data_IF_821729255277
#
_entry.id   IF_821729255277
#
_cell.length_a   1.000
_cell.length_b   1.000
_cell.length_c   1.000
_cell.angle_alpha   90.00
_cell.angle_beta   90.00
_cell.angle_gamma   90.00
#
_symmetry.space_group_name_H-M   'P 1'
#
loop_
_entity.id
_entity.type
_entity.pdbx_description
1 polymer ?
#
# COMPACT_ATOMS: atom_id res chain seq x y z
N UNK A 1 -12.32 -16.87 -1.32
CA UNK A 1 -12.72 -15.85 -0.51
C UNK A 1 -13.42 -15.24 -1.42
N UNK A 2 -13.07 -14.43 -2.44
CA UNK A 2 -13.86 -13.64 -3.33
C UNK A 2 -15.54 -13.72 -3.48
N UNK A 3 -15.12 -15.39 -3.79
CA UNK A 3 -16.52 -15.48 -4.18
C UNK A 3 -18.05 -15.74 -3.12
N UNK A 4 -17.01 -16.13 -1.36
CA UNK A 4 -17.88 -16.00 -0.69
C UNK A 4 -18.31 -14.80 -0.06
N UNK A 5 -17.97 -14.15 -0.01
CA UNK A 5 -18.07 -12.57 -0.02
C UNK A 5 -18.89 -12.02 -1.15
N UNK A 6 -18.60 -12.03 -1.93
CA UNK A 6 -19.98 -11.52 -3.27
C UNK A 6 -21.53 -12.33 -2.92
N UNK A 7 -21.53 -13.74 -2.14
CA UNK A 7 -22.32 -14.74 -2.05
C UNK A 7 -22.96 -13.92 -0.47
N UNK A 8 -22.14 -13.39 0.04
CA UNK A 8 -22.75 -12.72 1.67
C UNK A 8 -22.91 -11.29 0.68
N UNK A 9 -22.61 -11.01 -0.03
CA UNK A 9 -23.72 -9.31 -0.32
C UNK A 9 -22.41 -8.46 0.17
N UNK A 10 -20.97 -8.85 0.29
CA UNK A 10 -19.82 -7.83 1.18
C UNK A 10 -19.59 -6.85 0.07
N UNK A 11 -20.12 -7.13 -1.65
CA UNK A 11 -19.26 -6.47 -2.82
C UNK A 11 -20.86 -4.66 -3.10
N UNK A 12 -21.88 -4.72 -2.01
CA UNK A 12 -22.77 -3.99 -2.25
C UNK A 12 -23.06 -3.48 -0.78
N UNK A 13 -22.59 -1.92 -0.89
CA UNK A 13 -22.80 -0.91 -0.25
C UNK A 13 -24.23 -1.20 0.77
N UNK A 14 -24.13 -1.27 2.13
CA UNK A 14 -25.19 -1.33 3.13
C UNK A 14 -26.12 -0.10 3.05
N UNK A 15 -25.96 0.76 2.56
CA UNK A 15 -26.63 2.21 2.18
C UNK A 15 -27.64 1.91 0.99
N UNK A 16 -26.89 0.91 0.59
CA UNK A 16 -28.39 0.24 -0.43
C UNK A 16 -29.29 -0.39 -0.16
N UNK A 17 -29.60 -1.03 1.02
CA UNK A 17 -30.28 -1.47 2.07
C UNK A 17 -30.83 -0.63 3.14
N UNK A 18 -31.69 0.44 2.78
CA UNK A 18 -31.77 1.45 4.17
C UNK A 18 -32.68 0.32 4.97
N UNK A 19 -31.92 0.25 6.52
CA UNK A 19 -32.66 -0.17 7.64
C UNK A 19 -32.44 -1.84 7.84
N UNK A 20 -31.57 -2.06 6.60
CA UNK A 20 -31.22 -3.70 7.27
C UNK A 20 -30.21 -3.74 8.10
N UNK A 21 -29.30 -2.80 8.00
CA UNK A 21 -28.24 -3.18 8.76
C UNK A 21 -28.04 -1.76 9.68
N UNK A 22 -27.48 -1.74 10.81
CA UNK A 22 -27.29 -0.77 12.19
C UNK A 22 -25.71 -0.32 11.17
N UNK A 23 -25.42 0.99 12.15
CA UNK A 23 -24.05 1.41 11.76
C UNK A 23 -22.52 0.96 11.41
N UNK A 24 -22.88 0.51 12.82
CA UNK A 24 -21.18 -0.65 13.26
C UNK A 24 -21.75 -1.71 11.97
N UNK A 25 -22.38 -2.33 11.70
CA UNK A 25 -22.91 -3.41 10.97
C UNK A 25 -22.54 -3.25 9.54
N UNK A 26 -22.92 -1.82 9.30
CA UNK A 26 -22.60 -1.67 7.85
C UNK A 26 -20.94 -1.22 7.79
N UNK A 27 -20.63 -0.64 8.60
CA UNK A 27 -19.11 -0.03 8.26
C UNK A 27 -18.19 -1.12 8.61
N UNK A 28 -18.33 -2.21 9.14
CA UNK A 28 -17.63 -4.04 9.34
C UNK A 28 -17.93 -4.70 7.87
N UNK A 29 -19.26 -4.01 7.22
CA UNK A 29 -19.19 -4.85 6.22
C UNK A 29 -18.31 -4.49 5.50
N UNK A 30 -18.20 -2.87 5.22
CA UNK A 30 -16.95 -2.29 4.29
C UNK A 30 -15.49 -2.56 4.70
N UNK A 31 -15.34 -2.29 5.63
CA UNK A 31 -14.09 -3.03 6.29
C UNK A 31 -13.92 -4.97 5.48
N UNK A 32 -14.16 -5.46 5.83
CA UNK A 32 -13.88 -7.05 5.63
C UNK A 32 -14.30 -7.07 4.13
N UNK A 33 -14.74 -6.70 3.22
CA UNK A 33 -14.95 -6.19 1.90
C UNK A 33 -13.51 -5.69 1.37
N UNK A 34 -12.98 -4.20 1.30
CA UNK A 34 -11.85 -3.82 1.59
C UNK A 34 -10.85 -4.51 1.85
N UNK A 35 -10.66 -5.27 2.72
CA UNK A 35 -9.40 -6.32 3.20
C UNK A 35 -9.64 -7.59 2.15
N UNK A 36 -10.69 -7.74 1.70
CA UNK A 36 -11.09 -9.04 0.98
C UNK A 36 -10.37 -8.84 -0.57
N UNK A 37 -10.68 -7.34 -1.12
CA UNK A 37 -10.19 -6.79 -2.14
C UNK A 37 -8.64 -5.90 -2.29
N UNK A 38 -8.54 -5.58 -1.07
CA UNK A 38 -6.51 -5.32 -0.66
C UNK A 38 -5.64 -6.86 -0.76
N UNK A 39 -6.96 -7.85 -0.37
CA UNK A 39 -5.77 -9.54 -0.42
C UNK A 39 -5.81 -9.66 -1.91
N UNK A 40 -7.21 -9.65 -2.60
CA UNK A 40 -7.28 -10.51 -3.62
C UNK A 40 -6.12 -9.64 -4.71
N UNK A 41 -6.11 -8.17 -4.95
CA UNK A 41 -5.05 -7.28 -5.78
C UNK A 41 -4.02 -8.24 -4.78
N UNK A 42 -3.32 -7.88 -3.61
CA UNK A 42 -1.37 -7.79 -3.42
C UNK A 42 -1.24 -9.76 -3.65
N UNK A 43 -2.32 -10.81 -3.74
CA UNK A 43 -2.18 -12.05 -3.67
C UNK A 43 -2.00 -12.40 -5.25
N UNK A 44 -2.83 -11.89 -5.64
CA UNK A 44 -2.51 -12.00 -7.60
C UNK A 44 -1.48 -11.19 -8.23
N UNK A 45 -0.99 -9.90 -7.44
CA UNK A 45 0.13 -9.22 -7.60
C UNK A 45 1.43 -9.94 -7.88
N UNK A 46 1.77 -10.81 -6.37
CA UNK A 46 2.79 -11.69 -5.88
C UNK A 46 3.03 -12.86 -7.02
N UNK A 47 1.62 -13.37 -7.46
CA UNK A 47 1.71 -14.75 -8.08
C UNK A 47 1.10 -14.19 -9.67
N UNK A 48 1.41 -12.87 -10.07
CA UNK A 48 1.41 -12.93 -11.72
C UNK A 48 0.16 -13.26 -12.64
N UNK A 49 -0.90 -12.85 -11.70
CA UNK A 49 -2.19 -13.33 -11.96
C UNK A 49 -2.83 -12.22 -11.89
N UNK A 50 -4.18 -12.04 -12.52
CA UNK A 50 -5.03 -11.08 -12.68
C UNK A 50 -6.07 -11.06 -11.43
N UNK A 51 -6.39 -9.89 -10.38
CA UNK A 51 -7.10 -9.97 -9.40
C UNK A 51 -8.56 -10.89 -9.60
N UNK A 52 -9.52 -10.99 -8.75
CA UNK A 52 -11.02 -11.94 -9.46
C UNK A 52 -11.90 -10.78 -9.30
N UNK A 53 -11.45 -9.68 -8.70
CA UNK A 53 -12.08 -8.66 -8.17
C UNK A 53 -12.06 -7.40 -9.60
N UNK A 54 -13.10 -7.30 -10.23
CA UNK A 54 -12.82 -6.23 -11.65
C UNK A 54 -13.43 -4.97 -11.14
N UNK A 55 -12.93 -3.88 -11.75
CA UNK A 55 -13.66 -2.68 -11.76
C UNK A 55 -14.77 -2.57 -11.99
N UNK A 56 -15.72 -1.75 -11.04
CA UNK A 56 -16.99 -1.09 -11.32
C UNK A 56 -17.91 -2.67 -11.04
N UNK A 57 -17.15 -3.58 -10.40
CA UNK A 57 -17.93 -5.39 -9.92
C UNK A 57 -18.83 -5.21 -8.33
N UNK A 58 -18.46 -3.65 -7.91
CA UNK A 58 -18.92 -3.57 -6.10
C UNK A 58 -19.06 -2.32 -6.30
N UNK A 59 -20.12 -1.91 -4.99
CA UNK A 59 -20.98 -0.73 -4.93
C UNK A 59 -19.91 -0.26 -3.43
N UNK A 60 -19.67 -1.02 -2.54
CA UNK A 60 -18.86 -0.77 -1.01
C UNK A 60 -17.67 0.31 -1.27
N UNK A 61 -18.82 1.41 -0.40
CA UNK A 61 -17.76 2.73 0.07
C UNK A 61 -16.38 2.68 0.64
N UNK A 62 -15.53 3.37 0.68
CA UNK A 62 -14.33 3.49 1.34
C UNK A 62 -15.15 3.44 2.61
N UNK A 63 -14.01 2.92 4.24
CA UNK A 63 -14.17 2.85 4.78
C UNK A 63 -14.17 3.58 5.44
N UNK A 64 -14.91 4.24 7.09
CA UNK A 64 -14.71 5.64 7.43
C UNK A 64 -13.65 5.47 8.70
N UNK A 65 -12.93 6.51 8.88
CA UNK A 65 -12.19 6.64 9.79
C UNK A 65 -12.75 7.39 11.04
N UNK A 66 -12.54 6.35 12.11
CA UNK A 66 -13.86 6.66 13.15
C UNK A 66 -12.86 6.48 14.64
N UNK A 67 -12.84 7.03 15.56
CA UNK A 67 -12.16 5.96 16.77
C UNK A 67 -12.84 5.02 17.13
N UNK A 68 -12.13 3.88 17.23
CA UNK A 68 -12.20 2.45 17.27
C UNK A 68 -12.49 2.64 19.01
N UNK A 69 -11.94 3.34 19.64
CA UNK A 69 -12.49 2.82 21.44
C UNK A 69 -14.14 3.13 21.18
N UNK A 70 -14.48 4.09 20.70
CA UNK A 70 -15.95 4.91 20.36
C UNK A 70 -17.41 4.09 19.71
N UNK A 71 -16.45 3.42 18.91
CA UNK A 71 -17.01 2.72 17.50
C UNK A 71 -17.51 1.33 18.28
N UNK A 72 -18.72 1.10 18.77
CA UNK A 72 -19.43 -0.01 19.20
C UNK A 72 -20.75 -0.25 18.40
N UNK A 73 -20.80 -2.10 18.52
CA UNK A 73 -22.78 -2.18 17.70
C UNK A 73 -23.62 -1.14 18.29
N UNK A 74 -23.53 -0.34 19.95
CA UNK A 74 -24.46 0.47 20.08
C UNK A 74 -24.71 2.08 19.60
N UNK A 75 -23.53 2.46 18.73
CA UNK A 75 -23.48 3.63 18.03
C UNK A 75 -24.48 3.73 16.87
N UNK A 76 -25.07 4.89 17.56
CA UNK A 76 -26.23 5.60 16.60
C UNK A 76 -25.55 6.69 16.25
N UNK A 77 -24.48 7.15 16.22
CA UNK A 77 -23.88 8.32 15.11
C UNK A 77 -22.12 7.58 14.91
N UNK A 78 -21.72 8.24 13.62
CA UNK A 78 -20.10 8.27 13.31
C UNK A 78 -19.18 9.21 14.66
N UNK A 79 -18.84 8.11 15.24
CA UNK A 79 -18.30 8.93 16.13
C UNK A 79 -17.14 9.61 15.49
N UNK A 80 -16.58 11.08 15.79
CA UNK A 80 -15.63 11.63 15.20
C UNK A 80 -14.34 11.27 15.40
N UNK A 81 -13.47 11.16 13.95
CA UNK A 81 -11.87 10.48 14.05
C UNK A 81 -11.36 10.94 15.70
N UNK A 82 -10.41 10.34 15.89
CA UNK A 82 -9.27 10.84 16.95
C UNK A 82 -8.56 11.53 16.62
N UNK A 83 -8.81 12.70 17.58
CA UNK A 83 -7.48 13.73 17.09
C UNK A 83 -6.20 13.77 17.62
N UNK A 84 -5.54 13.68 16.53
CA UNK A 84 -4.08 13.52 16.83
C UNK A 84 -3.34 14.53 17.88
N UNK A 85 -3.71 15.17 18.43
CA UNK A 85 -2.92 16.48 19.55
C UNK A 85 -2.38 15.94 21.01
N UNK A 86 -2.97 14.99 21.01
CA UNK A 86 -2.57 14.02 22.41
C UNK A 86 -0.90 13.46 22.35
N UNK A 87 0.15 13.95 22.49
CA UNK A 87 0.83 13.04 22.48
C UNK A 87 1.21 11.19 22.92
N UNK A 88 0.35 11.00 23.55
CA UNK A 88 0.46 9.50 24.44
C UNK A 88 -0.79 8.76 23.45
N UNK A 89 -1.21 9.25 22.95
CA UNK A 89 -2.32 8.47 22.07
C UNK A 89 -1.90 7.39 21.03
N UNK A 90 -0.71 7.27 20.54
CA UNK A 90 0.28 6.59 19.57
C UNK A 90 -0.32 5.31 19.54
N UNK A 91 -1.00 4.53 20.25
CA UNK A 91 -1.21 3.09 20.08
C UNK A 91 -2.51 3.07 18.92
N UNK A 92 -3.14 4.18 18.79
CA UNK A 92 -4.93 3.59 17.92
C UNK A 92 -4.76 3.71 16.65
N UNK A 93 -3.20 3.74 15.72
CA UNK A 93 -3.04 3.58 14.58
C UNK A 93 -4.05 2.78 13.56
N UNK A 94 -4.34 1.87 14.12
CA UNK A 94 -4.83 0.79 13.64
C UNK A 94 -5.83 1.20 12.15
N UNK A 95 -6.87 2.31 12.74
CA UNK A 95 -7.87 2.34 11.57
C UNK A 95 -7.54 3.41 10.44
N UNK A 96 -6.17 4.09 11.07
CA UNK A 96 -5.98 5.41 9.93
C UNK A 96 -5.04 4.55 8.88
N UNK A 97 -4.53 3.45 9.57
CA UNK A 97 -3.62 2.61 8.69
C UNK A 97 -4.43 2.12 7.67
N UNK A 98 -5.93 1.30 8.14
CA UNK A 98 -6.27 0.59 7.18
C UNK A 98 -7.00 1.61 6.29
N UNK A 99 -7.33 2.56 6.68
CA UNK A 99 -7.85 3.42 5.32
C UNK A 99 -6.53 4.16 4.57
N UNK A 100 -5.49 3.85 4.76
CA UNK A 100 -4.18 4.55 3.68
C UNK A 100 -4.22 3.18 2.85
N UNK A 101 -4.20 2.06 3.63
CA UNK A 101 -4.02 1.00 2.84
C UNK A 101 -5.08 0.69 1.96
N UNK A 102 -6.26 1.33 2.38
CA UNK A 102 -7.76 0.58 1.46
C UNK A 102 -7.35 1.95 0.03
N UNK A 103 -6.70 2.94 0.29
CA UNK A 103 -6.20 4.25 -0.51
C UNK A 103 -5.45 3.68 -1.92
N UNK A 104 -4.17 2.86 -1.20
CA UNK A 104 -3.08 2.30 -1.87
C UNK A 104 -3.23 1.55 -2.91
N UNK A 105 -4.49 0.77 -2.64
CA UNK A 105 -4.90 -0.76 -2.86
C UNK A 105 -5.78 0.26 -4.53
N UNK A 106 -6.81 1.53 -4.29
CA UNK A 106 -7.40 1.97 -5.62
C UNK A 106 -6.02 2.69 -6.06
N UNK A 107 -5.10 3.09 -5.54
CA UNK A 107 -4.11 3.87 -6.54
C UNK A 107 -3.02 2.91 -7.57
N UNK A 108 -3.14 1.34 -6.54
CA UNK A 108 -2.34 0.10 -7.25
C UNK A 108 -3.27 -0.77 -8.49
N UNK A 109 -4.65 -0.27 -8.19
CA UNK A 109 -5.79 -1.10 -9.40
C UNK A 109 -5.67 -0.11 -10.30
N UNK A 110 -5.66 1.01 -10.13
CA UNK A 110 -5.97 2.54 -11.26
C UNK A 110 -4.15 2.14 -12.23
N UNK A 111 -3.47 1.95 -11.80
CA UNK A 111 -2.27 1.77 -12.15
C UNK A 111 -2.13 0.25 -13.40
N UNK A 112 -3.00 -0.74 -12.62
CA UNK A 112 -2.84 -1.99 -13.80
C UNK A 112 -3.96 -1.62 -14.84
N UNK A 113 -4.94 -0.84 -14.64
CA UNK A 113 -5.57 -0.13 -15.61
C UNK A 113 -5.23 0.46 -16.78
N UNK A 114 -3.73 1.15 -16.89
CA UNK A 114 -3.03 1.51 -18.19
C UNK A 114 -2.66 0.03 -18.64
N UNK A 115 -2.44 0.19 -20.29
CA UNK A 115 -1.90 -0.89 -20.84
C UNK A 115 -0.56 -1.42 -20.14
N UNK A 116 -0.54 -1.39 -18.41
CA UNK A 116 0.56 -2.47 -17.92
C UNK A 116 -0.05 -3.80 -18.04
N UNK A 117 0.00 -4.35 -18.66
CA UNK A 117 -0.22 -5.77 -18.95
C UNK A 117 1.06 -6.30 -18.74
N UNK A 118 0.85 -7.63 -17.90
CA UNK A 118 2.15 -8.42 -17.58
C UNK A 118 2.90 -8.79 -18.76
N UNK A 119 4.29 -8.11 -18.39
CA UNK A 119 4.93 -8.07 -19.27
C UNK A 119 6.17 -9.56 -19.67
N UNK A 120 5.50 -10.57 -18.66
CA UNK A 120 5.85 -12.54 -19.21
C UNK A 120 4.72 -12.78 -19.92
N UNK A 121 3.45 -12.31 -20.08
CA UNK A 121 2.76 -12.80 -21.22
C UNK A 121 2.23 -12.35 -22.33
N UNK A 122 2.30 -10.97 -23.04
CA UNK A 122 1.89 -10.05 -24.22
C UNK A 122 2.95 -9.63 -24.54
N UNK A 123 3.65 -10.00 -25.79
CA UNK A 123 4.44 -9.81 -26.98
C UNK A 123 3.73 -8.66 -27.96
N UNK A 124 2.42 -8.59 -27.84
CA UNK A 124 2.22 -7.44 -29.00
C UNK A 124 2.40 -5.88 -28.72
N UNK A 125 3.34 -5.55 -29.49
CA UNK A 125 3.96 -4.42 -29.38
C UNK A 125 3.44 -2.93 -29.33
N UNK A 126 2.06 -3.36 -29.89
CA UNK A 126 0.76 -1.92 -29.80
C UNK A 126 0.52 -1.15 -28.31
N UNK A 127 1.10 -2.32 -26.97
CA UNK A 127 0.33 -2.14 -25.89
C UNK A 127 1.19 -1.75 -24.81
N UNK A 128 2.41 -0.86 -25.04
CA UNK A 128 4.01 -0.55 -24.39
C UNK A 128 3.28 0.84 -23.95
N UNK A 129 3.05 1.07 -22.41
CA UNK A 129 2.72 2.19 -21.88
C UNK A 129 3.92 3.23 -21.83
N UNK A 130 3.57 4.42 -22.41
CA UNK A 130 4.42 5.64 -22.90
C UNK A 130 5.83 5.51 -21.14
N UNK A 131 6.76 5.90 -21.25
CA UNK A 131 7.61 6.65 -20.54
C UNK A 131 7.09 7.92 -19.45
N UNK A 132 6.29 8.78 -19.91
CA UNK A 132 6.07 9.57 -19.72
C UNK A 132 4.38 9.39 -18.95
N UNK A 133 3.83 8.42 -19.31
CA UNK A 133 2.86 7.32 -18.27
C UNK A 133 3.27 7.11 -16.80
N UNK A 134 4.36 6.46 -17.57
CA UNK A 134 4.61 6.35 -16.29
C UNK A 134 5.60 6.75 -14.83
N UNK A 135 5.83 8.24 -15.83
CA UNK A 135 6.59 9.02 -14.96
C UNK A 135 5.63 9.70 -14.17
N UNK A 136 4.30 9.83 -15.14
CA UNK A 136 2.97 10.68 -14.20
C UNK A 136 2.47 9.73 -12.87
N UNK A 137 2.88 8.29 -13.53
CA UNK A 137 2.26 7.83 -12.40
C UNK A 137 3.37 7.89 -10.63
N UNK A 138 4.92 7.88 -11.47
CA UNK A 138 5.67 7.76 -10.25
C UNK A 138 5.47 9.34 -9.50
N UNK A 139 5.10 10.58 -10.25
CA UNK A 139 4.72 11.41 -9.29
C UNK A 139 3.80 11.47 -8.47
N UNK A 140 2.11 10.66 -9.38
CA UNK A 140 1.23 10.23 -8.36
C UNK A 140 1.28 9.83 -6.87
N UNK A 141 2.05 8.76 -7.31
CA UNK A 141 2.17 7.48 -5.70
C UNK A 141 3.15 8.41 -5.31
N UNK A 142 4.53 9.14 -5.26
CA UNK A 142 5.27 9.67 -4.50
C UNK A 142 4.90 11.84 -3.85
N UNK A 143 3.47 11.78 -4.77
CA UNK A 143 2.86 12.92 -3.98
C UNK A 143 2.32 12.03 -2.53
N UNK A 144 1.46 11.28 -3.44
CA UNK A 144 0.69 10.65 -2.01
C UNK A 144 1.50 10.49 -0.92
N UNK A 145 3.04 9.38 -1.44
CA UNK A 145 3.72 9.38 0.19
C UNK A 145 3.95 10.44 0.98
N UNK A 146 4.09 11.49 0.37
CA UNK A 146 4.31 13.02 0.87
C UNK A 146 3.20 13.85 1.64
N UNK A 147 1.76 13.41 0.81
CA UNK A 147 0.66 13.87 1.45
C UNK A 147 0.22 12.45 3.04
N UNK A 148 0.68 11.98 3.25
CA UNK A 148 0.66 10.52 4.52
C UNK A 148 0.73 11.77 5.60
N UNK A 149 0.04 11.51 6.85
CA UNK A 149 -0.11 11.76 8.36
C UNK A 149 1.76 11.39 8.37
N UNK A 150 2.56 12.68 9.63
CA UNK A 150 3.97 12.42 10.04
C UNK A 150 3.81 11.25 10.40
N UNK A 151 2.77 10.41 11.38
CA UNK A 151 3.21 9.24 12.03
C UNK A 151 3.45 8.36 10.95
N UNK A 152 2.89 7.92 9.86
CA UNK A 152 2.89 7.08 8.64
C UNK A 152 3.91 7.69 7.61
N UNK A 153 4.97 8.04 7.97
CA UNK A 153 6.20 8.72 6.79
C UNK A 153 6.89 7.79 7.47
N UNK A 154 7.38 6.65 6.21
CA UNK A 154 8.75 6.33 6.65
C UNK A 154 10.31 6.89 6.46
N UNK A 155 10.78 7.67 7.44
CA UNK A 155 11.92 8.32 7.44
C UNK A 155 12.97 7.31 7.06
N UNK A 156 13.49 7.66 6.11
CA UNK A 156 14.82 6.77 5.27
C UNK A 156 16.34 7.58 5.67
N UNK A 157 16.09 8.75 6.17
CA UNK A 157 17.23 9.39 6.85
C UNK A 157 17.49 9.36 8.44
N UNK A 158 16.39 8.58 9.15
CA UNK A 158 16.43 8.83 10.47
C UNK A 158 17.83 7.66 10.49
N UNK A 159 18.82 8.20 11.27
CA UNK A 159 20.26 7.70 11.91
C UNK A 159 19.35 6.38 13.04
N UNK A 160 19.67 4.96 12.23
CA UNK A 160 19.44 3.85 13.24
C UNK A 160 20.57 4.22 14.66
N UNK A 161 20.31 4.66 15.82
CA UNK A 161 20.57 4.75 16.98
C UNK A 161 21.26 2.82 17.13
N UNK A 162 22.42 2.48 16.36
CA UNK A 162 22.68 1.57 17.00
C UNK A 162 23.60 1.28 15.87
N UNK A 163 24.01 2.00 14.89
CA UNK A 163 25.62 2.13 14.43
C UNK A 163 27.04 3.14 15.25
N UNK A 164 26.68 3.14 16.42
CA UNK A 164 27.94 3.64 17.31
C UNK A 164 28.41 2.63 17.78
N UNK A 165 29.39 2.56 17.22
CA UNK A 165 30.69 1.06 17.88
C UNK A 165 31.00 1.31 19.51
N UNK A 166 31.24 0.50 19.58
CA UNK A 166 31.64 -0.09 21.70
C UNK A 166 32.23 1.32 21.75
N UNK A 167 31.81 2.55 22.17
CA UNK A 167 32.14 3.82 23.05
C UNK A 167 32.67 3.28 24.43
N UNK A 168 33.44 2.34 24.61
CA UNK A 168 33.80 2.58 26.47
C UNK A 168 34.19 4.28 26.49
N UNK A 169 33.62 4.45 27.33
CA UNK A 169 33.88 6.07 28.04
C UNK A 169 33.72 5.38 29.61
N UNK A 170 34.68 5.41 30.60
CA UNK A 170 34.66 6.01 31.68
C UNK A 170 34.59 6.74 32.17
N UNK A 171 34.36 7.55 33.51
CA UNK A 171 34.21 8.69 33.89
C UNK A 171 32.87 8.56 34.61
N UNK A 172 33.17 8.61 36.39
CA UNK A 172 32.38 9.16 37.24
C UNK A 172 32.30 10.54 36.69
N UNK A 173 31.11 11.25 37.24
CA UNK A 173 31.10 12.95 37.72
C UNK A 173 29.34 13.11 37.18
N UNK A 174 28.77 12.86 38.58
CA UNK A 174 27.40 13.76 38.62
C UNK A 174 26.75 15.36 38.41
N UNK A 175 26.43 15.42 36.76
CA UNK A 175 25.56 16.35 36.93
C UNK A 175 24.46 15.88 36.35
N UNK A 176 23.10 16.32 36.70
CA UNK A 176 21.84 16.61 36.00
C UNK A 176 21.50 16.96 34.32
N UNK A 177 21.48 15.63 33.31
CA UNK A 177 21.65 15.79 31.96
C UNK A 177 20.14 16.07 31.69
N UNK A 178 19.87 17.24 30.96
CA UNK A 178 19.12 17.85 30.31
C UNK A 178 18.37 17.01 29.64
N UNK A 179 17.12 16.99 29.78
CA UNK A 179 15.86 16.52 28.97
C UNK A 179 16.58 15.94 27.51
N UNK A 180 17.18 15.28 27.16
CA UNK A 180 16.99 14.87 25.37
C UNK A 180 15.78 14.60 24.99
N UNK A 181 15.36 15.21 23.70
CA UNK A 181 14.41 15.16 23.27
C UNK A 181 14.77 13.90 22.11
N UNK A 182 13.15 12.84 22.73
CA UNK A 182 12.74 12.11 21.48
C UNK A 182 14.07 10.61 21.12
N UNK A 183 13.99 9.74 22.32
CA UNK A 183 14.47 7.87 22.57
C UNK A 183 14.26 7.95 20.90
N UNK A 184 14.62 7.53 19.93
CA UNK A 184 14.13 6.95 18.59
C UNK A 184 13.57 5.41 18.62
N UNK A 185 14.07 4.73 20.45
CA UNK A 185 13.40 3.50 20.42
C UNK A 185 12.10 3.74 20.75
N UNK A 186 10.98 4.85 21.08
CA UNK A 186 9.91 5.06 20.84
C UNK A 186 8.98 4.55 20.03
N UNK A 187 9.46 4.02 18.71
CA UNK A 187 8.29 3.65 17.73
C UNK A 187 8.17 2.58 18.11
N UNK A 188 6.25 2.16 17.97
CA UNK A 188 5.77 0.91 18.56
C UNK A 188 5.93 0.01 17.28
N UNK A 189 6.30 -1.27 17.31
CA UNK A 189 6.83 -2.13 16.36
C UNK A 189 5.99 -2.16 15.30
N UNK A 190 4.34 -2.45 14.96
CA UNK A 190 3.39 -2.21 14.58
C UNK A 190 3.12 -1.03 13.90
N UNK A 191 3.63 0.52 14.02
CA UNK A 191 3.62 1.25 13.49
C UNK A 191 5.04 1.58 12.70
N UNK A 192 5.92 0.85 13.05
CA UNK A 192 7.16 0.53 12.02
C UNK A 192 6.48 -0.38 11.15
N UNK A 193 6.06 -1.48 10.91
CA UNK A 193 5.74 -2.46 10.58
C UNK A 193 4.50 -1.52 9.43
N UNK A 194 3.56 -0.76 9.56
CA UNK A 194 2.86 -0.19 8.87
C UNK A 194 3.59 1.05 8.02
N UNK A 195 4.27 1.56 8.36
CA UNK A 195 4.96 2.37 7.76
C UNK A 195 6.26 1.42 6.51
N UNK A 196 6.51 0.90 6.99
CA UNK A 196 7.22 -0.47 5.68
C UNK A 196 6.26 -0.47 5.01
N UNK A 197 5.44 -1.18 5.48
CA UNK A 197 4.39 -1.49 4.35
C UNK A 197 3.89 -0.77 3.34
N UNK A 198 3.73 0.54 3.82
CA UNK A 198 2.90 1.33 2.86
C UNK A 198 4.24 1.98 1.96
N UNK A 199 5.29 2.45 1.99
CA UNK A 199 6.23 2.66 1.84
C UNK A 199 6.98 1.55 0.80
N UNK A 200 7.29 0.47 1.35
CA UNK A 200 7.89 -0.98 0.05
C UNK A 200 6.76 -1.11 -0.68
N UNK A 201 5.02 -0.80 -0.41
CA UNK A 201 4.34 -1.16 -1.63
C UNK A 201 4.29 -0.05 -2.58
N UNK A 202 4.28 0.91 -2.39
CA UNK A 202 4.28 2.20 -2.88
C UNK A 202 5.46 2.52 -3.84
N UNK A 203 6.74 2.00 -2.96
CA UNK A 203 7.97 1.70 -3.71
C UNK A 203 7.75 0.61 -5.04
N UNK A 204 7.43 -0.90 -4.67
CA UNK A 204 7.14 -1.41 -5.12
C UNK A 204 6.39 -1.03 -6.78
N UNK A 205 5.13 -0.56 -6.22
CA UNK A 205 4.64 -0.02 -7.97
C UNK A 205 5.40 0.66 -8.42
N UNK A 206 6.22 1.75 -8.41
CA UNK A 206 6.65 2.15 -9.31
C UNK A 206 8.25 1.59 -9.84
N UNK A 207 8.73 0.36 -9.20
CA UNK A 207 9.94 -0.36 -10.00
C UNK A 207 8.60 -0.98 -10.87
N UNK A 208 7.89 -1.50 -10.51
CA UNK A 208 6.80 -2.60 -11.42
C UNK A 208 6.82 -1.70 -12.92
N UNK A 209 5.97 -0.78 -12.94
CA UNK A 209 5.55 0.42 -13.75
C UNK A 209 6.92 0.51 -14.58
N UNK A 210 8.15 0.94 -14.04
CA UNK A 210 9.28 1.08 -14.77
C UNK A 210 10.28 -0.38 -15.21
N UNK A 211 9.88 -1.64 -14.97
CA UNK A 211 10.18 -2.80 -15.54
C UNK A 211 9.89 -3.13 -16.93
N UNK A 212 9.10 -3.06 -17.75
CA UNK A 212 9.22 -3.32 -19.44
C UNK A 212 10.64 -2.27 -19.97
N UNK A 213 10.80 -1.04 -19.35
CA UNK A 213 11.61 -0.28 -20.48
C UNK A 213 13.11 -1.05 -19.75
N UNK A 214 13.08 -1.31 -18.50
CA UNK A 214 14.72 -2.14 -18.22
C UNK A 214 14.86 -3.78 -18.88
N UNK A 215 13.76 -4.16 -19.42
CA UNK A 215 13.98 -5.61 -20.38
C UNK A 215 13.93 -5.04 -21.32
N UNK A 216 13.77 -4.15 -22.39
CA UNK A 216 13.90 -3.71 -23.43
C UNK A 216 15.30 -3.92 -23.46
N UNK A 217 16.42 -3.02 -22.31
CA UNK A 217 17.69 -2.80 -22.88
C UNK A 217 18.28 -4.03 -22.74
N UNK A 218 18.18 -5.29 -22.20
CA UNK A 218 18.76 -6.42 -22.28
C UNK A 218 18.46 -7.16 -23.33
N UNK A 219 17.78 -7.31 -23.98
CA UNK A 219 17.16 -7.67 -25.23
C UNK A 219 17.75 -7.55 -26.35
N UNK A 220 18.30 -6.28 -26.37
CA UNK A 220 19.09 -5.31 -27.47
C UNK A 220 20.00 -5.89 -27.23
N UNK A 221 20.70 -6.05 -26.41
CA UNK A 221 22.54 -6.49 -26.40
C UNK A 221 22.89 -7.44 -26.77
N UNK A 222 21.65 -8.60 -26.42
CA UNK A 222 21.92 -10.01 -27.08
C UNK A 222 21.09 -10.52 -28.59
N UNK A 223 20.74 -9.69 -29.29
CA UNK A 223 20.07 -10.07 -30.69
C UNK A 223 21.43 -10.22 -31.72
N UNK A 224 22.53 -9.64 -30.90
CA UNK A 224 23.72 -9.48 -32.37
C UNK A 224 24.41 -10.72 -32.10
N UNK A 225 24.66 -11.70 -31.69
CA UNK A 225 25.58 -13.00 -31.76
C UNK A 225 24.88 -14.27 -32.10
N UNK A 226 23.85 -14.77 -32.87
CA UNK A 226 23.16 -16.09 -33.43
C UNK A 226 22.07 -16.09 -34.67
N UNK A 227 22.64 -15.73 -35.64
CA UNK A 227 22.15 -16.28 -36.96
C UNK A 227 23.65 -17.10 -37.29
N UNK A 228 23.64 -18.17 -37.60
CA UNK A 228 24.12 -19.56 -38.10
C UNK A 228 23.18 -19.00 -39.59
N UNK A 229 24.07 -18.87 -40.44
CA UNK A 229 22.92 -19.03 -42.08
C UNK A 229 23.68 -20.62 -42.10
N UNK A 230 22.27 -21.47 -42.20
CA UNK A 230 22.37 -22.83 -42.67
C UNK A 230 21.84 -22.38 -44.29
N UNK A 231 22.88 -22.30 -45.39
CA UNK A 231 22.58 -22.45 -46.98
C UNK A 231 22.58 -23.91 -47.13
N UNK A 232 21.60 -24.82 -47.58
CA UNK A 232 21.18 -25.35 -48.23
C UNK A 232 21.70 -25.16 -49.72
N UNK A 233 22.74 -26.15 -50.37
CA UNK A 233 22.98 -26.03 -51.43
C UNK A 233 22.63 -27.37 -52.40
N UNK A 234 21.85 -27.40 -53.04
CA UNK A 234 21.31 -28.21 -54.49
C UNK A 234 21.17 -30.06 -54.04
#
# INVERSE_FOLDING_TARGET
MVSIARTMGLNSDPDEFPGKYNLFEAETRRRVWWDIFYYDLFVADCMGQLPFIVDNSFTTKMPLDVDEDLFSPASTSVPLPRSSLSPLDHESTDFKYFGLKCHLAKIIKNVKKRPFKDPVRDTSSHDQPSIEQVATLESEVKQWLTELPPGFRLDMNAEFPGTVGPQYTDHLSGSPSSLFPGDLTSVSPILMAQRCELAITANRLILKAYLPFLRSSYVSSTASYYQAVMSTIN
#
